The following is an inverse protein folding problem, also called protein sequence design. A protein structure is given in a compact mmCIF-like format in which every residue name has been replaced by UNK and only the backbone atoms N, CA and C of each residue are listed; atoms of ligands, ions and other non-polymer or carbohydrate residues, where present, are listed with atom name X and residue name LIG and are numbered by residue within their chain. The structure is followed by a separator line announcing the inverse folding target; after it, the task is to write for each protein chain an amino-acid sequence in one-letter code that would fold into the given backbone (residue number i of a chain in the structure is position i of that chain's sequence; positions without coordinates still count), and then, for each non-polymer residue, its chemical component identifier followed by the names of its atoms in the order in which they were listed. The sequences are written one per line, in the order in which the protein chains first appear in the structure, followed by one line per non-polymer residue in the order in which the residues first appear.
data_IF_264484566962
#
_entry.id   IF_264484566962
#
_cell.length_a   1.000
_cell.length_b   1.000
_cell.length_c   1.000
_cell.angle_alpha   90.00
_cell.angle_beta   90.00
_cell.angle_gamma   90.00
#
_symmetry.space_group_name_H-M   'P 1'
#
loop_
_entity.id
_entity.type
_entity.pdbx_description
1 polymer ?
#
# COMPACT_ATOMS: atom_id res chain seq x y z
N UNK A 1 -12.37 -4.68 -24.64
CA UNK A 1 -12.24 -5.58 -23.52
C UNK A 1 -11.73 -5.10 -22.93
N UNK A 2 -11.63 -5.24 -21.05
CA UNK A 2 -11.43 -4.65 -19.76
C UNK A 2 -11.90 -3.79 -18.77
N UNK A 3 -13.30 -4.80 -18.13
CA UNK A 3 -14.56 -3.63 -17.10
C UNK A 3 -14.22 -4.72 -16.20
N UNK A 4 -13.70 -5.98 -16.30
CA UNK A 4 -14.16 -7.34 -15.25
C UNK A 4 -13.11 -7.39 -14.19
N UNK A 5 -11.56 -6.92 -14.04
CA UNK A 5 -10.95 -6.91 -13.17
C UNK A 5 -10.99 -6.33 -11.58
N UNK A 6 -11.90 -5.28 -11.78
CA UNK A 6 -11.79 -4.21 -10.39
C UNK A 6 -12.81 -4.83 -9.39
N UNK A 7 -13.96 -5.50 -9.68
CA UNK A 7 -14.58 -6.05 -9.67
C UNK A 7 -14.04 -7.42 -8.54
N UNK A 8 -13.27 -7.63 -8.68
CA UNK A 8 -12.26 -8.72 -8.27
C UNK A 8 -11.60 -8.77 -7.38
N UNK A 9 -10.78 -7.78 -7.42
CA UNK A 9 -10.11 -7.32 -6.50
C UNK A 9 -10.21 -7.54 -5.22
N UNK A 10 -9.03 -7.85 -4.29
CA UNK A 10 -9.65 -8.33 -3.03
C UNK A 10 -10.38 -7.32 -2.40
N UNK A 11 -10.84 -7.39 -1.21
CA UNK A 11 -11.04 -6.71 -0.04
C UNK A 11 -9.88 -6.06 0.90
N UNK A 12 -10.40 -4.83 1.26
CA UNK A 12 -9.06 -3.96 1.82
C UNK A 12 -8.37 -5.19 3.33
N UNK A 13 -9.58 -6.35 3.54
CA UNK A 13 -9.04 -7.00 4.72
C UNK A 13 -8.45 -7.76 4.28
N UNK A 14 -8.20 -8.18 3.20
CA UNK A 14 -7.45 -9.03 2.21
C UNK A 14 -6.29 -8.87 1.95
N UNK A 15 -5.86 -7.51 2.08
CA UNK A 15 -4.72 -6.62 1.54
C UNK A 15 -3.59 -6.79 3.12
N UNK A 16 -2.43 -6.85 2.37
CA UNK A 16 -1.45 -7.00 3.97
C UNK A 16 -1.58 -5.72 4.48
N UNK A 17 -1.17 -5.70 5.82
CA UNK A 17 -1.49 -4.37 6.50
C UNK A 17 0.22 -4.41 7.06
N UNK A 18 0.34 -3.21 7.48
CA UNK A 18 1.85 -2.41 7.75
C UNK A 18 1.96 -1.81 9.01
N UNK A 19 2.52 -2.59 10.17
CA UNK A 19 2.77 -1.96 11.39
C UNK A 19 4.11 -1.66 11.39
N UNK A 20 4.65 -1.49 11.05
CA UNK A 20 5.93 -0.52 11.15
C UNK A 20 6.78 -0.98 12.53
N UNK A 21 6.70 -2.29 12.82
CA UNK A 21 7.13 -2.82 14.15
C UNK A 21 8.06 -4.03 13.60
N UNK A 22 7.90 -4.86 12.73
CA UNK A 22 8.45 -6.05 12.19
C UNK A 22 9.61 -6.39 11.46
N UNK A 23 10.75 -7.06 11.69
CA UNK A 23 11.72 -6.57 10.82
C UNK A 23 11.28 -7.17 8.85
N UNK A 24 10.32 -7.98 8.97
CA UNK A 24 10.03 -8.27 7.41
C UNK A 24 8.86 -7.20 7.23
N UNK A 25 7.93 -6.33 7.87
CA UNK A 25 6.84 -6.00 7.81
C UNK A 25 7.55 -5.26 6.77
N UNK A 26 8.21 -4.49 6.32
CA UNK A 26 8.13 -3.61 4.82
C UNK A 26 8.47 -4.24 3.64
N UNK A 27 8.88 -5.36 3.95
CA UNK A 27 9.46 -6.18 2.54
C UNK A 27 8.15 -7.94 2.10
N UNK A 28 7.40 -7.83 3.24
CA UNK A 28 5.83 -8.59 2.92
C UNK A 28 4.91 -7.45 2.53
N UNK A 29 4.96 -6.67 3.33
CA UNK A 29 4.03 -5.58 2.83
C UNK A 29 3.89 -4.99 1.22
N UNK A 30 5.48 -4.33 0.78
CA UNK A 30 5.62 -4.40 -0.52
C UNK A 30 5.46 -5.13 -1.66
N UNK A 31 6.13 -6.70 -1.07
CA UNK A 31 5.61 -7.31 -1.95
C UNK A 31 4.24 -8.24 -2.53
N UNK A 32 3.50 -8.51 -1.17
CA UNK A 32 1.95 -8.10 -1.04
C UNK A 32 1.09 -7.10 -2.38
N UNK A 33 1.50 -5.96 -1.57
CA UNK A 33 1.12 -4.65 -3.13
C UNK A 33 1.19 -5.22 -4.08
N UNK A 34 2.59 -5.35 -4.79
CA UNK A 34 3.22 -5.64 -5.97
C UNK A 34 2.44 -6.82 -6.37
N UNK A 35 1.92 -7.83 -5.85
CA UNK A 35 1.89 -9.29 -6.26
C UNK A 35 -0.11 -8.72 -6.42
N UNK A 36 -0.40 -7.63 -5.58
CA UNK A 36 -2.22 -7.44 -5.85
C UNK A 36 -2.53 -6.74 -6.87
N UNK A 37 -1.31 -5.34 -7.08
CA UNK A 37 -1.38 -4.46 -8.75
C UNK A 37 -0.96 -5.80 -9.72
N UNK A 38 -0.23 -6.31 -9.83
CA UNK A 38 0.01 -7.29 -11.00
C UNK A 38 -1.14 -8.17 -11.59
N UNK A 39 -1.94 -8.82 -10.21
CA UNK A 39 -2.79 -10.06 -10.45
C UNK A 39 -4.13 -8.85 -11.49
N UNK A 40 -4.08 -8.16 -10.93
CA UNK A 40 -5.29 -7.25 -11.12
C UNK A 40 -4.99 -5.74 -11.82
N UNK A 41 -3.94 -5.78 -12.41
CA UNK A 41 -3.83 -4.48 -12.91
C UNK A 41 -4.14 -3.46 -12.01
N UNK A 42 -3.97 -3.26 -11.04
CA UNK A 42 -4.28 -1.73 -10.33
C UNK A 42 -3.05 -0.68 -10.83
N UNK A 43 -4.25 0.48 -11.00
CA UNK A 43 -3.28 1.49 -10.98
C UNK A 43 -2.73 2.11 -9.60
N UNK A 44 -1.98 3.21 -9.70
CA UNK A 44 -1.18 2.86 -8.62
C UNK A 44 -1.75 3.93 -7.63
N UNK A 45 -2.40 4.87 -8.12
CA UNK A 45 -3.37 5.94 -7.78
C UNK A 45 -4.65 4.78 -6.31
N UNK A 46 -5.11 3.91 -7.05
CA UNK A 46 -5.91 3.13 -6.68
C UNK A 46 -5.30 2.29 -5.20
N UNK A 47 -4.40 1.39 -5.83
CA UNK A 47 -3.50 1.11 -4.73
C UNK A 47 -3.39 2.18 -3.34
N UNK A 48 -2.47 3.19 -3.67
CA UNK A 48 -2.70 4.03 -2.41
C UNK A 48 -3.17 4.85 -2.15
N UNK A 49 -4.61 4.67 -2.50
CA UNK A 49 -5.71 5.63 -2.01
C UNK A 49 -6.18 4.56 -0.81
N UNK A 50 -5.94 3.30 -0.78
CA UNK A 50 -6.09 2.10 -0.02
C UNK A 50 -4.98 2.52 1.69
N UNK A 51 -3.82 3.59 1.77
CA UNK A 51 -3.04 2.45 2.46
C UNK A 51 -3.91 3.57 3.93
N UNK A 52 -4.40 4.51 3.67
CA UNK A 52 -4.91 4.96 5.23
C UNK A 52 -5.44 3.60 6.48
N UNK A 53 -6.35 2.83 5.34
CA UNK A 53 -6.48 1.45 6.02
C UNK A 53 -5.53 0.52 5.99
N UNK A 54 -4.33 0.54 5.66
CA UNK A 54 -3.56 -0.70 5.13
C UNK A 54 -2.14 -0.47 6.59
N UNK A 55 -2.63 0.69 6.61
CA UNK A 55 -1.17 1.19 7.56
C UNK A 55 -1.80 1.11 9.50
N UNK A 56 -1.29 0.72 10.06
CA UNK A 56 -1.69 0.19 11.49
C UNK A 56 -0.54 0.85 12.45
N UNK A 57 -1.20 1.27 13.82
CA UNK A 57 -0.24 1.18 14.69
C UNK A 57 0.77 2.16 14.27
N UNK A 58 2.27 2.50 14.87
CA UNK A 58 3.12 3.18 14.49
C UNK A 58 3.29 3.40 13.15
N UNK A 59 2.88 2.78 12.06
CA UNK A 59 3.00 3.02 11.00
C UNK A 59 2.01 3.65 10.31
N UNK A 60 0.62 3.62 10.71
CA UNK A 60 -0.39 4.58 10.16
C UNK A 60 -0.21 6.12 11.00
N UNK A 61 0.28 6.40 11.90
CA UNK A 61 0.87 7.63 12.25
C UNK A 61 2.00 8.12 11.83
N UNK A 62 2.67 7.42 11.06
CA UNK A 62 3.66 8.05 10.28
C UNK A 62 3.77 8.13 8.58
N UNK A 63 2.86 7.31 8.10
CA UNK A 63 1.98 7.47 6.83
C UNK A 63 1.54 8.87 7.02
N UNK A 64 0.18 8.68 8.12
CA UNK A 64 -0.33 10.39 7.95
C UNK A 64 0.68 11.04 7.88
N UNK A 65 1.73 11.83 8.81
CA UNK A 65 2.25 12.49 8.91
C UNK A 65 3.47 12.83 7.21
N UNK A 66 3.69 11.82 6.70
CA UNK A 66 4.53 12.01 5.95
C UNK A 66 3.58 11.98 4.53
N UNK A 67 2.53 11.80 4.68
CA UNK A 67 1.16 12.15 3.38
C UNK A 67 1.01 13.17 3.75
N UNK A 68 1.10 14.05 4.97
CA UNK A 68 0.48 15.36 5.30
C UNK A 68 1.48 16.17 4.29
N UNK A 69 3.06 15.82 4.57
CA UNK A 69 3.94 16.75 4.45
C UNK A 69 4.34 16.46 2.78
N UNK A 70 4.24 15.68 2.02
CA UNK A 70 4.65 15.38 0.72
C UNK A 70 3.60 15.07 -0.44
N UNK A 71 2.22 15.17 0.12
CA UNK A 71 1.14 14.87 -0.96
C UNK A 71 1.02 13.54 -1.46
N UNK A 72 0.20 13.71 -2.32
CA UNK A 72 0.20 13.06 -3.53
C UNK A 72 1.35 12.05 -4.25
N UNK A 73 1.85 10.58 -3.81
CA UNK A 73 3.27 10.54 -4.35
C UNK A 73 2.99 9.11 -5.02
N UNK A 74 3.36 8.70 -6.33
CA UNK A 74 4.17 7.52 -6.37
C UNK A 74 3.81 5.93 -5.73
N UNK A 75 3.53 5.18 -6.34
CA UNK A 75 4.02 3.61 -5.48
C UNK A 75 5.47 3.58 -5.49
N UNK A 76 6.05 3.88 -6.74
CA UNK A 76 7.55 3.93 -6.41
C UNK A 76 8.41 4.68 -5.52
N UNK A 77 7.72 5.29 -5.39
CA UNK A 77 8.05 6.70 -3.81
C UNK A 77 7.73 6.17 -2.42
N UNK A 78 6.63 5.29 -2.42
CA UNK A 78 6.00 5.02 -1.32
C UNK A 78 7.36 3.86 -0.62
N UNK A 79 7.46 2.67 -1.92
CA UNK A 79 8.11 1.77 -1.39
C UNK A 79 9.42 1.78 -0.92
N UNK A 80 10.73 3.23 -1.30
CA UNK A 80 11.25 4.07 -1.03
C UNK A 80 11.23 4.35 0.91
N UNK A 81 10.33 5.09 0.94
CA UNK A 81 9.91 5.36 2.20
C UNK A 81 9.34 4.71 3.07
N UNK A 82 8.89 3.15 2.48
CA UNK A 82 8.41 2.12 3.44
C UNK A 82 9.49 1.06 3.66
N UNK A 83 10.38 1.22 2.51
CA UNK A 83 11.89 0.54 3.15
C UNK A 83 12.90 1.45 4.42
N UNK A 84 12.63 2.34 4.03
CA UNK A 84 13.92 3.66 4.83
C UNK A 84 12.60 3.62 6.63
N UNK A 85 11.63 3.22 7.12
CA UNK A 85 11.47 3.69 7.53
C UNK A 85 11.26 2.41 8.94
#
# INVERSE_FOLDING_TARGET
MGQALLNEVPKLKEWPHFSGEGEYDHMEFIRGIDMIKEDFELPNRLATARFNNLFTRSGHRWYIKLRQAQGHQSWTWWKTQIINK
#
